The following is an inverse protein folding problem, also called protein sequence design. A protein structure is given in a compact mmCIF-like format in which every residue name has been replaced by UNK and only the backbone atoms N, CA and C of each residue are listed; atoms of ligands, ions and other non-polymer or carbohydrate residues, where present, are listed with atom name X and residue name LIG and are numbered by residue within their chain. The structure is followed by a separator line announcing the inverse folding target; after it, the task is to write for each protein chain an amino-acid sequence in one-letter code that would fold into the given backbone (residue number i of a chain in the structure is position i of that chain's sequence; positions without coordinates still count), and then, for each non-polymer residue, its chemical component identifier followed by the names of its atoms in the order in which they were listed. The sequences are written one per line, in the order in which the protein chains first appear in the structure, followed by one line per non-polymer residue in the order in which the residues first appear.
data_IF_265951160746
#
_entry.id   IF_265951160746
#
_cell.length_a   1.000
_cell.length_b   1.000
_cell.length_c   1.000
_cell.angle_alpha   90.00
_cell.angle_beta   90.00
_cell.angle_gamma   90.00
#
_symmetry.space_group_name_H-M   'P 1'
#
loop_
_entity.id
_entity.type
_entity.pdbx_description
1 polymer ?
#
# COMPACT_ATOMS: atom_id res chain seq x y z
N UNK A 1 4.38 9.26 0.31
CA UNK A 1 4.21 8.05 0.82
C UNK A 1 5.56 7.55 0.77
N UNK A 2 6.34 7.39 0.08
CA UNK A 2 7.61 6.50 -0.13
C UNK A 2 8.49 6.40 0.68
N UNK A 3 9.05 8.14 0.90
CA UNK A 3 10.14 8.75 2.08
C UNK A 3 10.01 8.42 3.52
N UNK A 4 8.88 8.70 3.38
CA UNK A 4 8.01 8.95 4.51
C UNK A 4 7.86 7.28 5.28
N UNK A 5 7.41 6.07 4.07
CA UNK A 5 7.68 5.16 4.59
C UNK A 5 8.78 4.06 5.10
N UNK A 6 9.83 4.37 3.85
CA UNK A 6 11.17 3.97 4.44
C UNK A 6 11.66 4.59 5.63
N UNK A 7 11.81 5.70 6.34
CA UNK A 7 12.00 6.39 7.59
C UNK A 7 10.86 5.68 8.86
N UNK A 8 9.86 5.28 8.61
CA UNK A 8 8.90 4.75 9.63
C UNK A 8 9.68 2.84 9.46
N UNK A 9 9.80 2.47 8.21
CA UNK A 9 10.61 1.07 8.57
C UNK A 9 11.71 0.80 9.04
N UNK A 10 12.73 2.18 8.44
CA UNK A 10 14.24 2.07 9.15
C UNK A 10 13.61 2.11 10.49
N UNK A 11 12.86 2.67 11.27
CA UNK A 11 13.21 3.30 12.65
C UNK A 11 12.03 1.93 13.76
N UNK A 12 11.01 1.52 12.86
CA UNK A 12 10.12 0.56 13.79
C UNK A 12 10.05 -1.04 13.21
N UNK A 13 10.88 -1.16 11.77
CA UNK A 13 11.34 -2.63 11.60
C UNK A 13 10.26 -3.38 11.36
N UNK A 14 10.42 -4.51 12.50
CA UNK A 14 9.11 -5.91 12.22
C UNK A 14 7.85 -5.26 13.13
N UNK A 15 7.98 -4.37 13.52
CA UNK A 15 6.61 -3.74 14.55
C UNK A 15 5.67 -3.36 13.74
N UNK A 16 5.95 -2.93 12.01
CA UNK A 16 5.40 -2.42 11.77
C UNK A 16 4.41 -3.76 11.15
N UNK A 17 3.06 -4.41 11.94
CA UNK A 17 1.95 -5.18 10.70
C UNK A 17 1.24 -4.79 9.79
N UNK A 18 0.92 -4.08 9.40
CA UNK A 18 0.19 -3.28 8.04
C UNK A 18 0.19 -1.30 7.99
N UNK A 19 0.20 -1.21 6.79
CA UNK A 19 -0.30 0.28 6.29
C UNK A 19 -1.58 0.80 5.83
N UNK A 20 -2.12 1.35 6.53
CA UNK A 20 -3.37 2.02 5.98
C UNK A 20 -3.18 3.26 5.02
N UNK A 21 -3.44 3.25 3.85
CA UNK A 21 -3.48 4.80 2.92
C UNK A 21 -4.82 5.52 3.11
N UNK A 22 -4.42 6.71 3.02
CA UNK A 22 -5.97 7.22 2.87
C UNK A 22 -6.42 7.44 1.84
N UNK A 23 -5.75 6.83 0.85
CA UNK A 23 -6.00 6.73 -0.75
C UNK A 23 -4.88 5.92 -1.72
N UNK A 24 -4.93 5.64 -2.65
CA UNK A 24 -4.72 4.69 -3.48
C UNK A 24 -2.87 5.08 -3.98
N UNK A 25 -3.54 6.45 -4.68
CA UNK A 25 -1.93 7.10 -4.53
C UNK A 25 -0.82 7.44 -3.44
N UNK A 26 -1.19 7.30 -2.43
CA UNK A 26 -0.51 7.61 -0.90
C UNK A 26 0.15 5.88 -0.69
N UNK A 27 -0.83 4.86 -0.37
CA UNK A 27 -0.48 3.45 -1.35
C UNK A 27 0.63 2.88 -1.69
N UNK A 28 0.50 3.08 -3.05
CA UNK A 28 1.24 3.23 -4.06
C UNK A 28 2.82 3.55 -3.66
N UNK A 29 2.63 4.72 -3.43
CA UNK A 29 3.96 5.24 -3.17
C UNK A 29 4.28 4.78 -1.23
N UNK A 30 3.47 3.86 -0.82
CA UNK A 30 4.25 3.11 0.43
C UNK A 30 4.55 1.85 0.17
N UNK A 31 3.79 1.35 -0.52
CA UNK A 31 3.90 -0.14 -1.81
C UNK A 31 5.38 -0.02 -2.32
N UNK A 32 5.87 0.84 -2.79
CA UNK A 32 7.24 1.19 -3.26
C UNK A 32 8.69 1.03 -2.50
N UNK A 33 8.11 1.64 -1.39
CA UNK A 33 9.13 1.38 -0.23
C UNK A 33 8.84 0.13 0.47
N UNK A 34 7.92 -0.56 0.11
CA UNK A 34 7.94 -2.46 0.86
C UNK A 34 8.62 -2.75 -0.32
N UNK A 35 8.36 -2.56 -1.88
CA UNK A 35 9.67 -3.14 -2.62
C UNK A 35 10.89 -3.10 -2.59
N UNK A 36 11.43 -1.76 -2.45
CA UNK A 36 12.20 -1.41 -1.84
C UNK A 36 13.44 -2.15 -1.32
N UNK A 37 12.76 -2.53 0.41
CA UNK A 37 12.77 -3.74 1.10
C UNK A 37 12.60 -4.68 1.21
N UNK A 38 12.29 -5.28 -0.11
CA UNK A 38 11.08 -6.73 -0.25
C UNK A 38 10.24 -7.31 0.79
N UNK A 39 9.69 -6.21 1.29
CA UNK A 39 8.57 -6.48 1.96
C UNK A 39 6.99 -6.33 1.58
N UNK A 40 6.94 -6.26 0.11
CA UNK A 40 5.96 -6.27 -0.50
C UNK A 40 5.45 -7.27 -0.72
N UNK A 41 4.32 -7.34 -0.48
CA UNK A 41 3.46 -8.88 -0.29
C UNK A 41 3.29 -9.57 1.24
N UNK A 42 4.69 -8.95 2.15
CA UNK A 42 4.40 -9.78 3.22
C UNK A 42 3.75 -8.52 4.04
N UNK A 43 3.64 -7.17 4.13
CA UNK A 43 3.13 -6.39 5.31
C UNK A 43 2.10 -6.11 4.07
N UNK A 44 0.55 -6.21 5.08
CA UNK A 44 -0.20 -5.67 3.89
C UNK A 44 -0.86 -4.11 4.12
N UNK A 45 -0.83 -3.73 3.20
CA UNK A 45 -1.63 -2.45 2.79
C UNK A 45 -2.57 -2.36 2.14
N UNK A 46 -3.44 -1.06 2.99
CA UNK A 46 -5.03 -1.16 2.36
C UNK A 46 -5.06 0.43 1.86
N UNK A 47 -5.75 1.13 0.76
CA UNK A 47 -6.28 2.19 -0.17
C UNK A 47 -7.84 2.54 -0.51
N UNK A 48 -7.49 3.56 -1.11
CA UNK A 48 -9.10 4.05 -1.22
C UNK A 48 -9.11 4.76 -2.77
N UNK A 49 -9.82 4.68 -3.62
CA UNK A 49 -10.17 4.93 -4.99
C UNK A 49 -10.28 4.28 -5.81
N UNK A 50 -9.99 3.42 -6.12
CA UNK A 50 -9.85 1.92 -6.87
C UNK A 50 -9.29 2.21 -8.22
N UNK A 51 -7.88 2.97 -8.27
CA UNK A 51 -7.31 3.20 -9.23
C UNK A 51 -7.12 1.90 -10.05
N UNK A 52 -6.58 2.05 -11.50
CA UNK A 52 -5.74 0.54 -11.94
C UNK A 52 -4.70 -0.16 -11.00
N UNK A 53 -3.87 0.87 -10.77
CA UNK A 53 -2.14 0.51 -9.89
C UNK A 53 -2.59 0.05 -8.94
N UNK A 54 -3.48 0.01 -7.73
CA UNK A 54 -3.84 -0.31 -7.28
C UNK A 54 -4.77 -1.91 -7.32
N UNK A 55 -5.77 -1.25 -8.11
CA UNK A 55 -6.22 -2.86 -8.84
C UNK A 55 -5.25 -4.03 -9.12
N UNK A 56 -4.42 -3.63 -10.07
CA UNK A 56 -3.51 -4.21 -10.23
C UNK A 56 -2.37 -5.22 -9.22
N UNK A 57 -1.87 -4.19 -8.46
CA UNK A 57 -1.30 -4.87 -6.87
C UNK A 57 -2.10 -5.81 -6.20
N UNK A 58 -3.14 -5.31 -6.24
CA UNK A 58 -4.35 -6.23 -5.35
C UNK A 58 -3.88 -7.93 -5.90
N UNK A 59 -4.16 -7.74 -7.01
CA UNK A 59 -4.19 -9.13 -8.67
C UNK A 59 -2.97 -9.66 -7.88
N UNK A 60 -1.71 -8.83 -8.03
CA UNK A 60 -0.92 -9.38 -7.56
C UNK A 60 -0.27 -9.78 -6.07
N UNK A 61 -1.00 -9.44 -5.44
CA UNK A 61 -0.92 -10.15 -3.99
C UNK A 61 -0.18 -9.17 -2.90
N UNK A 62 0.44 -7.77 -3.95
CA UNK A 62 1.23 -6.90 -3.55
C UNK A 62 0.13 -6.01 -2.49
N UNK A 63 -0.74 -5.63 -2.17
CA UNK A 63 -1.88 -4.60 -1.86
C UNK A 63 -3.21 -5.44 -1.49
N UNK A 64 -3.29 -5.82 0.12
CA UNK A 64 -4.75 -6.11 0.29
C UNK A 64 -5.68 -6.10 0.17
N UNK A 65 -5.88 -4.56 -0.42
CA UNK A 65 -6.95 -4.33 -1.13
C UNK A 65 -7.57 -2.70 -1.72
N UNK A 66 -8.17 -2.18 -2.13
CA UNK A 66 -8.41 -1.19 -2.31
C UNK A 66 -10.08 -1.31 -2.71
N UNK A 67 -10.40 0.22 -2.23
CA UNK A 67 -12.01 0.37 -2.01
C UNK A 67 -12.12 1.53 -2.97
N UNK A 68 -13.33 1.44 -3.92
CA UNK A 68 -14.14 2.74 -4.38
C UNK A 68 -15.03 2.52 -3.96
N UNK A 69 -15.50 4.39 -4.39
CA UNK A 69 -16.98 4.88 -4.04
C UNK A 69 -17.69 5.03 -4.95
N UNK A 70 -17.03 4.88 -6.00
CA UNK A 70 -18.19 5.73 -7.25
C UNK A 70 -19.24 4.50 -7.22
N UNK A 71 -20.74 5.12 -7.15
CA UNK A 71 -21.66 4.34 -7.77
C UNK A 71 -21.97 4.10 -8.87
N UNK A 72 -22.74 3.09 -9.34
CA UNK A 72 -22.70 2.47 -10.42
C UNK A 72 -24.22 2.36 -10.97
N UNK A 73 -24.92 3.71 -10.11
CA UNK A 73 -25.86 4.11 -10.21
C UNK A 73 -26.31 5.38 -10.92
#
# INVERSE_FOLDING_TARGET
AFDLMGNLLTRFGDDIKGIWAANDDMGSGALEALRAENLAGKVPIVGVDGIKTAVDAVRTGEFACTVTSDPFW
#
